data_IF_387465856985
#
_entry.id   IF_387465856985
#
_cell.length_a   1.000
_cell.length_b   1.000
_cell.length_c   1.000
_cell.angle_alpha   90.00
_cell.angle_beta   90.00
_cell.angle_gamma   90.00
#
_symmetry.space_group_name_H-M   'P 1'
#
loop_
_entity.id
_entity.type
_entity.pdbx_description
1 polymer ?
#
# COMPACT_ATOMS: atom_id res chain seq x y z
N UNK A 1 18.11 -0.32 -16.63
CA UNK A 1 17.27 -0.84 -15.39
C UNK A 1 17.11 -2.55 -15.64
N UNK A 2 17.34 -2.85 -15.02
CA UNK A 2 17.58 -4.22 -14.30
C UNK A 2 15.85 -4.79 -14.73
N UNK A 3 14.61 -4.30 -14.12
CA UNK A 3 13.66 -4.72 -15.11
C UNK A 3 13.12 -4.96 -15.96
N UNK A 4 13.22 -4.05 -17.51
CA UNK A 4 13.38 -4.16 -18.36
C UNK A 4 14.27 -5.49 -19.29
N UNK A 5 15.63 -6.11 -18.67
CA UNK A 5 16.12 -6.99 -18.71
C UNK A 5 15.48 -8.00 -18.28
N UNK A 6 14.79 -7.74 -17.14
CA UNK A 6 13.97 -9.19 -15.93
C UNK A 6 12.81 -9.62 -16.94
N UNK A 7 11.94 -8.53 -17.15
CA UNK A 7 10.75 -8.25 -18.33
C UNK A 7 11.02 -7.69 -18.81
N UNK A 8 10.91 -8.18 -20.22
CA UNK A 8 11.10 -7.81 -21.22
C UNK A 8 9.49 -7.92 -22.29
N UNK A 9 9.39 -6.53 -23.06
CA UNK A 9 7.69 -6.98 -24.20
C UNK A 9 8.03 -8.09 -24.21
N UNK A 10 7.21 -8.82 -25.33
CA UNK A 10 7.46 -10.13 -26.08
C UNK A 10 7.69 -9.39 -26.95
N UNK A 11 7.15 -8.43 -27.44
CA UNK A 11 7.34 -7.83 -28.75
C UNK A 11 8.82 -7.27 -29.18
N UNK A 12 9.46 -6.96 -27.96
CA UNK A 12 11.07 -6.63 -28.18
C UNK A 12 11.86 -7.69 -28.97
N UNK A 13 12.91 -6.81 -30.24
CA UNK A 13 13.66 -8.05 -30.78
C UNK A 13 14.59 -8.40 -30.50
N UNK A 14 15.04 -7.49 -28.87
CA UNK A 14 16.42 -8.08 -28.43
C UNK A 14 16.20 -8.56 -27.18
N UNK A 15 15.43 -9.28 -26.80
CA UNK A 15 15.97 -9.86 -25.36
C UNK A 15 16.78 -10.89 -25.47
N UNK A 16 17.17 -10.80 -24.23
CA UNK A 16 18.79 -11.99 -23.64
C UNK A 16 17.37 -12.13 -22.63
N UNK A 17 17.95 -14.30 -22.77
CA UNK A 17 17.37 -15.02 -21.50
C UNK A 17 17.92 -15.15 -20.33
N UNK A 18 19.39 -14.29 -20.00
CA UNK A 18 20.06 -14.61 -18.73
C UNK A 18 19.52 -14.30 -18.13
N UNK A 19 18.77 -12.74 -17.55
CA UNK A 19 18.12 -12.59 -16.76
C UNK A 19 16.51 -12.41 -16.49
N UNK A 20 16.05 -13.06 -17.56
CA UNK A 20 14.67 -13.20 -18.00
C UNK A 20 13.91 -14.32 -16.66
N UNK A 21 12.89 -13.61 -16.11
CA UNK A 21 12.09 -14.06 -15.04
C UNK A 21 10.76 -14.39 -15.67
N UNK A 22 10.20 -13.64 -17.12
CA UNK A 22 9.03 -13.14 -17.76
C UNK A 22 9.06 -12.13 -18.67
N UNK A 23 7.44 -12.10 -19.13
CA UNK A 23 7.17 -10.95 -20.12
C UNK A 23 7.06 -9.78 -19.14
N UNK A 24 6.82 -8.69 -19.69
CA UNK A 24 6.29 -7.58 -19.39
C UNK A 24 4.98 -7.75 -18.99
N UNK A 25 4.17 -7.82 -20.27
CA UNK A 25 3.21 -8.89 -20.37
C UNK A 25 2.22 -9.70 -19.40
N UNK A 26 3.10 -10.15 -18.50
CA UNK A 26 2.76 -11.57 -17.53
C UNK A 26 2.83 -11.07 -16.31
N UNK A 27 3.40 -9.21 -16.12
CA UNK A 27 3.36 -8.53 -15.26
C UNK A 27 1.62 -7.86 -14.64
N UNK A 28 1.15 -8.36 -13.79
CA UNK A 28 -0.58 -8.13 -13.21
C UNK A 28 0.11 -6.57 -11.96
N UNK A 29 -0.58 -5.62 -12.33
CA UNK A 29 -0.76 -4.42 -11.58
C UNK A 29 -2.15 -5.06 -10.53
N UNK A 30 -1.46 -4.86 -9.30
CA UNK A 30 -2.09 -5.02 -8.10
C UNK A 30 -2.67 -3.77 -7.82
N UNK A 31 -3.92 -3.13 -7.73
CA UNK A 31 -3.75 -1.98 -7.08
C UNK A 31 -4.52 -2.08 -5.59
N UNK A 32 -3.62 -1.21 -4.85
CA UNK A 32 -3.71 -1.56 -3.20
C UNK A 32 -5.53 -0.77 -2.82
N UNK A 33 -5.65 -1.25 -1.33
CA UNK A 33 -6.54 -0.83 -0.80
C UNK A 33 -5.94 0.50 -0.18
N UNK A 34 -6.66 1.66 -0.58
CA UNK A 34 -6.67 3.31 -0.08
C UNK A 34 -7.30 3.38 0.01
N UNK A 35 -7.65 5.07 1.03
CA UNK A 35 -8.54 5.67 0.94
C UNK A 35 -8.37 7.11 1.17
N UNK A 36 -9.51 8.58 0.50
CA UNK A 36 -9.43 9.61 0.82
C UNK A 36 -10.06 10.03 1.91
N UNK A 37 -8.49 10.49 2.32
CA UNK A 37 -8.33 11.67 3.62
C UNK A 37 -9.80 12.75 3.28
N UNK A 38 -10.05 12.94 2.26
CA UNK A 38 -11.02 14.25 1.81
C UNK A 38 -12.45 13.53 1.33
N UNK A 39 -12.49 12.49 1.95
CA UNK A 39 -13.91 11.93 1.62
C UNK A 39 -14.28 11.48 2.94
N UNK A 40 -15.59 12.12 3.96
CA UNK A 40 -15.63 11.85 4.99
C UNK A 40 -16.20 10.69 5.08
N UNK A 41 -17.04 10.10 4.53
CA UNK A 41 -17.72 8.85 4.63
C UNK A 41 -16.75 7.68 4.91
N UNK A 42 -15.29 7.70 4.00
CA UNK A 42 -14.99 5.96 4.02
C UNK A 42 -13.95 6.73 5.12
N UNK A 43 -13.44 7.99 5.76
CA UNK A 43 -12.85 8.10 6.66
C UNK A 43 -13.96 8.13 8.06
N UNK A 44 -14.93 8.08 8.47
CA UNK A 44 -15.80 7.63 9.01
C UNK A 44 -16.30 6.36 9.80
N UNK A 45 -16.01 5.66 8.03
CA UNK A 45 -16.33 3.88 8.24
C UNK A 45 -14.85 3.00 8.55
N UNK A 46 -13.48 4.24 9.02
CA UNK A 46 -12.24 3.59 9.22
C UNK A 46 -11.87 4.10 10.39
N UNK A 47 -12.27 5.26 10.97
CA UNK A 47 -12.43 5.60 12.52
C UNK A 47 -13.63 5.33 13.60
N UNK A 48 -14.78 5.32 13.07
CA UNK A 48 -15.89 4.95 13.38
C UNK A 48 -15.14 3.68 14.98
N UNK A 49 -15.40 4.09 16.30
CA UNK A 49 -14.94 3.23 17.45
C UNK A 49 -16.53 2.16 18.20
N UNK A 50 -17.46 2.21 17.29
CA UNK A 50 -18.64 1.94 17.39
C UNK A 50 -18.63 0.87 16.41
N UNK A 51 -18.73 -1.01 16.95
CA UNK A 51 -18.66 -2.26 16.00
C UNK A 51 -19.38 -2.38 14.98
N UNK A 52 -20.47 -1.50 15.48
CA UNK A 52 -22.03 -1.28 14.32
C UNK A 52 -21.45 -0.36 13.28
N UNK A 53 -21.08 0.28 13.30
CA UNK A 53 -20.74 1.39 12.44
C UNK A 53 -19.28 2.13 11.40
N UNK A 54 -18.27 0.89 11.95
CA UNK A 54 -17.46 0.73 10.86
C UNK A 54 -16.50 -0.52 10.62
N UNK A 55 -15.46 -0.55 9.75
CA UNK A 55 -14.88 -1.61 8.95
C UNK A 55 -13.86 -2.70 10.09
N UNK A 56 -13.52 -1.50 10.63
CA UNK A 56 -12.14 -1.84 11.56
C UNK A 56 -12.63 -1.62 13.30
N UNK A 57 -12.39 -2.73 13.96
CA UNK A 57 -12.63 -2.97 15.43
C UNK A 57 -11.30 -2.03 16.45
N UNK A 58 -12.26 -1.35 16.55
CA UNK A 58 -11.29 -0.29 17.24
C UNK A 58 -11.46 -0.71 19.53
N UNK A 59 -10.75 -1.35 19.96
CA UNK A 59 -10.62 -1.47 21.29
C UNK A 59 -10.58 -0.69 21.87
N UNK A 60 -11.33 0.12 23.34
CA UNK A 60 -10.87 1.04 23.57
C UNK A 60 -9.46 1.03 24.75
N UNK A 61 -8.87 0.20 24.79
CA UNK A 61 -7.38 -0.10 25.10
C UNK A 61 -6.65 0.37 24.47
N UNK A 62 -7.00 0.32 23.03
CA UNK A 62 -6.44 0.40 21.92
C UNK A 62 -6.12 1.80 21.38
N UNK A 63 -7.57 2.35 21.45
CA UNK A 63 -7.79 3.92 21.07
C UNK A 63 -7.13 4.33 22.69
N UNK A 64 -7.30 4.35 23.55
CA UNK A 64 -6.43 4.93 24.25
C UNK A 64 -5.03 5.10 24.45
N UNK A 65 -4.05 3.79 23.77
CA UNK A 65 -3.32 3.89 23.24
C UNK A 65 -2.46 4.95 22.33
N UNK A 66 -3.34 5.29 20.91
CA UNK A 66 -2.90 5.30 20.26
C UNK A 66 -3.01 7.20 20.61
N UNK A 67 -3.91 7.25 20.96
CA UNK A 67 -4.60 8.92 21.61
C UNK A 67 -3.04 9.40 22.57
N UNK A 68 -2.33 8.26 23.21
CA UNK A 68 -1.25 8.83 23.94
C UNK A 68 -0.07 8.64 23.19
N UNK A 69 0.19 7.92 21.91
CA UNK A 69 1.50 8.03 21.11
C UNK A 69 1.23 9.85 20.25
N UNK A 70 2.81 9.84 20.62
CA UNK A 70 3.49 11.18 19.56
C UNK A 70 3.45 10.87 18.10
N UNK A 71 2.42 11.21 17.75
CA UNK A 71 2.33 11.02 15.82
C UNK A 71 2.61 12.37 15.37
N UNK A 72 4.06 12.81 15.09
CA UNK A 72 4.83 14.14 14.14
C UNK A 72 3.98 14.46 13.39
N UNK A 73 3.38 15.80 14.33
CA UNK A 73 2.23 16.62 12.96
C UNK A 73 1.23 16.69 13.58
N UNK A 74 0.57 15.81 14.46
CA UNK A 74 -0.66 15.07 14.33
C UNK A 74 -1.31 15.35 15.37
N UNK A 75 -2.09 15.83 16.02
CA UNK A 75 -2.52 16.36 17.08
C UNK A 75 -4.02 15.64 17.48
N UNK A 76 -5.06 15.31 16.68
CA UNK A 76 -6.35 14.56 16.79
C UNK A 76 -6.19 13.06 16.93
N UNK A 77 -7.11 12.51 17.48
CA UNK A 77 -6.91 10.78 17.49
C UNK A 77 -7.95 10.55 16.36
N UNK A 78 -8.05 10.98 14.98
CA UNK A 78 -8.56 10.72 13.95
C UNK A 78 -7.94 10.19 12.70
N UNK A 79 -6.83 11.33 13.11
CA UNK A 79 -5.96 11.50 12.00
C UNK A 79 -4.77 10.55 12.86
N UNK A 80 -4.06 10.30 13.88
CA UNK A 80 -3.86 9.15 14.37
C UNK A 80 -4.36 7.66 13.97
N UNK A 81 -5.67 7.26 14.25
CA UNK A 81 -6.23 6.23 13.47
C UNK A 81 -6.14 6.30 12.15
N UNK A 82 -6.29 7.13 11.41
CA UNK A 82 -5.83 6.89 9.56
C UNK A 82 -4.29 6.70 9.75
N UNK A 83 -3.56 7.62 10.30
CA UNK A 83 -2.11 6.77 10.36
C UNK A 83 -2.11 5.40 10.67
N UNK A 84 -2.62 4.78 12.08
CA UNK A 84 -2.31 3.26 11.88
C UNK A 84 -3.17 2.42 11.08
N UNK A 85 -4.50 3.03 10.49
CA UNK A 85 -4.81 1.79 9.48
C UNK A 85 -4.48 2.05 8.04
N UNK A 86 -3.48 3.13 7.46
CA UNK A 86 -2.03 3.18 6.87
C UNK A 86 -1.09 2.26 7.14
N UNK A 87 -0.66 2.38 8.30
CA UNK A 87 0.50 1.65 8.57
C UNK A 87 -0.28 -0.36 8.19
N UNK A 88 -1.41 -0.49 8.97
CA UNK A 88 -2.32 -2.00 8.08
C UNK A 88 -1.91 -2.43 6.66
N UNK A 89 -2.28 -1.15 6.09
CA UNK A 89 -2.34 -1.28 4.68
C UNK A 89 -0.64 -1.86 4.27
N UNK A 90 -0.09 -0.79 4.41
CA UNK A 90 0.95 -1.00 4.32
C UNK A 90 2.01 -2.87 4.67
N UNK A 91 1.35 -3.26 5.82
CA UNK A 91 1.69 -4.74 6.49
C UNK A 91 1.14 -5.63 5.80
N UNK A 92 -0.08 -5.33 5.13
CA UNK A 92 -0.73 -6.14 3.94
C UNK A 92 -0.01 -6.36 3.33
N UNK A 93 0.65 -5.28 2.69
CA UNK A 93 1.56 -5.32 1.33
C UNK A 93 2.44 -5.90 1.58
N UNK A 94 3.22 -5.87 2.21
CA UNK A 94 4.47 -6.80 2.93
C UNK A 94 4.29 -8.17 2.94
N UNK A 95 3.22 -8.57 3.56
CA UNK A 95 2.56 -9.70 3.50
C UNK A 95 2.21 -10.30 1.96
N UNK A 96 1.82 -9.60 1.27
CA UNK A 96 1.06 -10.11 -0.15
C UNK A 96 1.80 -10.42 -0.84
N UNK A 97 3.11 -9.57 -1.32
CA UNK A 97 3.82 -9.89 -2.32
C UNK A 97 4.71 -10.19 -1.77
N UNK A 98 5.82 -10.94 -2.50
CA UNK A 98 7.05 -11.42 -1.84
C UNK A 98 7.93 -10.50 -2.52
N UNK A 99 9.17 -9.86 -1.65
CA UNK A 99 9.91 -9.01 -2.13
C UNK A 99 10.80 -9.68 -2.75
N UNK A 100 10.64 -10.49 -3.24
CA UNK A 100 11.65 -11.19 -4.59
C UNK A 100 10.92 -10.77 -5.70
N UNK A 101 9.50 -10.41 -5.47
CA UNK A 101 8.47 -10.66 -7.21
C UNK A 101 7.67 -8.83 -7.23
N UNK A 102 7.97 -8.67 -5.90
CA UNK A 102 7.35 -7.15 -6.21
C UNK A 102 8.83 -6.12 -6.81
N UNK A 103 8.23 -5.53 -7.99
CA UNK A 103 8.83 -5.10 -9.36
C UNK A 103 8.77 -3.65 -9.31
N UNK A 104 7.46 -3.06 -7.75
CA UNK A 104 7.47 -1.79 -7.96
C UNK A 104 8.55 -0.25 -8.00
N UNK A 105 9.20 -0.97 -7.17
CA UNK A 105 10.74 0.12 -6.91
C UNK A 105 11.22 -0.11 -8.09
N UNK A 106 11.35 -0.78 -9.21
CA UNK A 106 11.40 -0.07 -10.28
C UNK A 106 11.70 0.50 -10.92
N UNK A 107 12.98 1.17 -11.90
CA UNK A 107 13.39 2.67 -12.43
C UNK A 107 11.95 2.26 -13.66
N UNK A 108 10.95 3.40 -13.71
CA UNK A 108 10.27 3.21 -14.98
C UNK A 108 8.78 3.25 -14.29
N UNK A 109 8.57 3.06 -13.50
CA UNK A 109 7.07 3.11 -12.24
C UNK A 109 6.94 4.91 -11.81
N UNK A 110 7.96 5.39 -11.65
CA UNK A 110 8.04 6.69 -10.76
C UNK A 110 6.87 7.74 -11.66
N UNK A 111 6.38 7.66 -12.98
CA UNK A 111 5.49 8.41 -13.04
C UNK A 111 3.97 7.97 -13.05
N UNK A 112 3.98 6.68 -12.26
CA UNK A 112 2.65 5.99 -11.96
C UNK A 112 2.30 6.77 -10.33
N UNK A 113 3.42 7.47 -9.63
CA UNK A 113 3.19 8.32 -8.53
C UNK A 113 3.18 7.17 -7.35
N UNK A 114 2.92 5.73 -7.45
CA UNK A 114 3.31 4.60 -6.40
C UNK A 114 4.81 5.18 -5.54
N UNK A 115 4.83 6.07 -4.76
CA UNK A 115 5.70 5.76 -3.15
C UNK A 115 4.57 5.36 -2.40
#
# INVERSE_FOLDING_TARGET
SLFYTSYPSNAAANTSDILRRGYFEDLRLFVALGFLRTNAADVDMLVATSAADGILFWPAVSITRIDKTNFRGVANLKEKQLHMVGYLFELCYDLMLSPNDNVSQSPGFEACGLK
#
